data_IF_698686238189
#
_entry.id   IF_698686238189
#
_cell.length_a   1.000
_cell.length_b   1.000
_cell.length_c   1.000
_cell.angle_alpha   90.00
_cell.angle_beta   90.00
_cell.angle_gamma   90.00
#
_symmetry.space_group_name_H-M   'P 1'
#
loop_
_entity.id
_entity.type
_entity.pdbx_description
1 polymer ?
#
# COMPACT_ATOMS: atom_id res chain seq x y z
N UNK A 1 3.31 13.96 10.83
CA UNK A 1 4.14 12.88 10.18
C UNK A 1 3.71 13.34 8.71
N UNK A 2 5.11 13.37 8.02
CA UNK A 2 5.24 13.83 6.70
C UNK A 2 4.77 13.02 5.94
N UNK A 3 3.42 14.24 5.12
CA UNK A 3 2.61 13.33 4.14
C UNK A 3 2.66 13.89 2.72
N UNK A 4 2.69 12.23 2.26
CA UNK A 4 2.57 13.00 0.18
C UNK A 4 1.12 13.34 -0.16
N UNK A 5 1.38 14.60 -0.36
CA UNK A 5 0.44 15.45 -0.97
C UNK A 5 0.13 15.79 -2.23
N UNK A 6 0.99 14.76 -3.03
CA UNK A 6 0.90 14.95 -4.30
C UNK A 6 -0.18 14.96 -5.06
N UNK A 7 -0.89 15.64 -6.30
CA UNK A 7 -2.00 15.19 -6.66
C UNK A 7 -2.01 14.09 -7.78
N UNK A 8 -3.00 13.44 -7.25
CA UNK A 8 -3.13 11.51 -7.64
C UNK A 8 -3.15 11.28 -9.13
N UNK A 9 -4.04 12.02 -9.84
CA UNK A 9 -4.65 12.05 -11.31
C UNK A 9 -3.22 11.90 -11.92
N UNK A 10 -2.28 13.26 -11.54
CA UNK A 10 -1.57 14.03 -12.57
C UNK A 10 -0.03 12.96 -12.52
N UNK A 11 -0.15 12.27 -11.15
CA UNK A 11 1.34 11.31 -11.09
C UNK A 11 0.74 10.53 -11.52
N UNK A 12 -0.43 9.55 -11.65
CA UNK A 12 -1.11 8.56 -11.98
C UNK A 12 -0.25 8.49 -13.53
N UNK A 13 -0.59 9.39 -14.70
CA UNK A 13 -0.42 9.49 -15.43
C UNK A 13 0.99 9.51 -16.18
N UNK A 14 1.24 10.71 -15.09
CA UNK A 14 3.47 10.57 -15.51
C UNK A 14 4.03 9.19 -15.20
N UNK A 15 3.26 8.65 -14.32
CA UNK A 15 3.97 7.15 -13.93
C UNK A 15 3.36 5.94 -14.55
N UNK A 16 2.37 5.96 -15.63
CA UNK A 16 1.64 4.93 -16.58
C UNK A 16 0.74 4.39 -15.42
N UNK A 17 0.22 4.60 -14.01
CA UNK A 17 0.09 4.05 -13.18
C UNK A 17 -1.93 3.89 -13.31
N UNK A 18 -2.86 2.83 -13.23
CA UNK A 18 -3.96 2.95 -13.22
C UNK A 18 -4.21 3.74 -11.42
N UNK A 19 -5.17 4.73 -11.76
CA UNK A 19 -5.86 5.03 -10.02
C UNK A 19 -6.85 4.10 -9.46
N UNK A 20 -6.92 2.94 -10.21
CA UNK A 20 -7.55 1.96 -9.49
C UNK A 20 -6.65 1.38 -7.90
N UNK A 21 -5.45 1.22 -8.54
CA UNK A 21 -4.14 0.50 -7.75
C UNK A 21 -4.29 1.49 -6.27
N UNK A 22 -4.96 2.63 -6.68
CA UNK A 22 -4.78 3.64 -5.01
C UNK A 22 -6.07 3.70 -4.74
N UNK A 23 -6.91 2.85 -4.87
CA UNK A 23 -8.61 2.64 -4.71
C UNK A 23 -9.42 4.00 -5.39
N UNK A 24 -9.59 4.49 -6.50
CA UNK A 24 -9.43 6.07 -7.03
C UNK A 24 -10.15 5.31 -8.21
N UNK A 25 -11.43 5.34 -8.53
CA UNK A 25 -12.18 5.13 -9.78
C UNK A 25 -12.21 6.29 -10.85
N UNK A 26 -11.58 7.50 -10.51
CA UNK A 26 -12.06 8.51 -11.04
C UNK A 26 -10.67 8.74 -12.22
N UNK A 27 -11.54 8.50 -13.27
CA UNK A 27 -10.18 8.41 -14.91
C UNK A 27 -9.87 10.14 -14.67
N UNK A 28 -8.67 10.09 -15.48
CA UNK A 28 -8.32 11.45 -15.99
C UNK A 28 -8.64 11.29 -17.64
N UNK A 29 -9.16 12.88 -17.63
CA UNK A 29 -10.09 12.79 -18.98
C UNK A 29 -8.54 14.03 -19.85
N UNK A 30 -7.32 14.09 -19.18
CA UNK A 30 -6.16 14.65 -20.06
C UNK A 30 -5.70 13.66 -20.46
N UNK A 31 -5.38 13.40 -21.98
CA UNK A 31 -4.37 12.66 -22.99
C UNK A 31 -2.73 12.52 -22.34
N UNK A 32 -2.08 12.08 -22.02
CA UNK A 32 -0.81 11.74 -21.96
C UNK A 32 -0.21 12.76 -23.51
N UNK A 33 0.54 13.46 -23.00
CA UNK A 33 1.68 14.01 -23.97
C UNK A 33 2.75 12.88 -24.45
N UNK A 34 2.15 12.50 -25.65
CA UNK A 34 3.42 11.68 -26.37
C UNK A 34 4.67 12.08 -26.14
N UNK A 35 5.38 11.39 -25.38
CA UNK A 35 6.49 11.40 -25.03
C UNK A 35 7.90 11.67 -25.94
N UNK A 36 8.55 11.99 -27.22
CA UNK A 36 8.90 11.70 -28.31
C UNK A 36 10.52 11.33 -27.60
N UNK A 37 10.90 11.25 -26.48
CA UNK A 37 11.90 10.86 -25.70
C UNK A 37 12.09 9.91 -25.35
N UNK A 38 13.56 9.09 -26.17
CA UNK A 38 14.00 8.24 -25.71
C UNK A 38 14.21 8.10 -24.05
N UNK A 39 13.83 7.40 -22.97
CA UNK A 39 13.43 7.12 -21.72
C UNK A 39 15.24 6.42 -22.02
N UNK A 40 15.77 6.62 -21.13
CA UNK A 40 17.12 6.01 -20.49
C UNK A 40 16.87 5.11 -19.49
N UNK A 41 18.10 4.24 -19.54
CA UNK A 41 17.62 3.24 -18.72
C UNK A 41 17.57 3.60 -16.89
N UNK A 42 18.33 4.43 -16.54
CA UNK A 42 18.32 5.51 -15.19
C UNK A 42 17.11 5.61 -14.88
N UNK A 43 16.17 6.40 -16.02
CA UNK A 43 14.67 6.73 -16.12
C UNK A 43 13.85 5.79 -16.04
N UNK A 44 13.65 4.89 -16.54
CA UNK A 44 13.31 3.41 -16.58
C UNK A 44 12.83 3.07 -15.01
N UNK A 45 14.58 2.80 -14.38
CA UNK A 45 14.68 2.57 -13.19
C UNK A 45 13.59 3.25 -12.04
N UNK A 46 14.26 4.42 -12.04
CA UNK A 46 13.72 5.73 -11.27
C UNK A 46 12.30 5.33 -11.75
N UNK A 47 11.25 5.45 -12.71
CA UNK A 47 10.28 5.71 -12.59
C UNK A 47 9.90 4.24 -11.29
N UNK A 48 9.96 3.24 -12.05
CA UNK A 48 9.96 1.82 -10.71
C UNK A 48 9.89 2.12 -9.67
N UNK A 49 11.13 2.45 -9.13
CA UNK A 49 10.95 3.23 -7.39
C UNK A 49 9.99 4.35 -7.29
N UNK A 50 9.49 4.89 -8.63
CA UNK A 50 8.43 6.26 -8.04
C UNK A 50 7.05 5.60 -8.30
N UNK A 51 6.93 4.68 -8.99
CA UNK A 51 5.51 3.94 -8.77
C UNK A 51 5.24 3.26 -7.40
N UNK A 52 6.46 2.28 -6.90
CA UNK A 52 6.62 1.75 -5.92
C UNK A 52 6.20 2.52 -4.06
N UNK A 53 7.04 3.69 -4.55
CA UNK A 53 6.71 5.35 -3.55
C UNK A 53 5.27 5.57 -3.72
N UNK A 54 4.82 5.87 -4.76
CA UNK A 54 3.74 6.48 -5.10
C UNK A 54 2.68 5.86 -4.32
N UNK A 55 1.81 4.11 -4.97
CA UNK A 55 0.95 3.40 -4.41
C UNK A 55 1.18 3.33 -3.12
N UNK A 56 2.34 3.00 -2.51
CA UNK A 56 2.45 2.57 -0.68
C UNK A 56 1.82 3.98 -0.39
N UNK A 57 2.31 4.94 -0.54
CA UNK A 57 2.55 6.36 -0.35
C UNK A 57 3.46 6.61 0.98
N UNK A 58 5.08 6.10 0.65
CA UNK A 58 5.78 6.09 1.54
C UNK A 58 7.27 7.17 0.78
N UNK A 59 7.96 8.21 1.35
CA UNK A 59 8.37 8.64 1.26
C UNK A 59 10.15 8.01 0.72
N UNK A 60 11.00 9.12 0.16
CA UNK A 60 11.90 8.69 -0.13
C UNK A 60 13.27 7.95 0.96
N UNK A 61 12.96 8.75 2.20
CA UNK A 61 13.71 8.27 3.27
C UNK A 61 13.56 6.80 3.66
N UNK A 62 12.48 6.70 4.35
CA UNK A 62 11.84 5.68 4.82
C UNK A 62 12.01 4.46 3.43
N UNK A 63 11.53 4.68 2.37
CA UNK A 63 11.73 3.56 1.63
C UNK A 63 13.02 3.08 1.11
N UNK A 64 14.33 4.32 1.40
CA UNK A 64 15.47 3.62 1.45
C UNK A 64 15.84 2.51 2.30
N UNK A 65 15.15 3.14 3.75
CA UNK A 65 14.98 2.00 5.38
C UNK A 65 14.63 0.73 4.91
N UNK A 66 13.66 0.79 3.81
CA UNK A 66 13.43 -0.71 3.35
C UNK A 66 13.91 -1.88 2.28
N UNK A 67 14.36 -0.91 1.54
CA UNK A 67 15.43 -1.52 1.09
C UNK A 67 16.80 -1.96 1.63
N UNK A 68 17.26 -1.17 2.66
CA UNK A 68 18.71 -1.95 3.20
C UNK A 68 18.01 -2.61 4.00
N UNK A 69 17.25 -2.98 4.77
CA UNK A 69 16.58 -4.06 5.51
C UNK A 69 16.27 -5.31 4.85
N UNK A 70 15.37 -4.55 3.45
CA UNK A 70 15.00 -6.16 2.54
C UNK A 70 16.53 -6.66 1.87
N UNK A 71 17.98 -5.94 1.76
CA UNK A 71 18.61 -6.64 1.45
C UNK A 71 19.48 -7.05 2.33
N UNK A 72 19.18 -6.76 3.31
CA UNK A 72 19.75 -8.09 4.91
C UNK A 72 18.99 -9.18 5.13
N UNK A 73 18.12 -9.29 4.45
CA UNK A 73 17.14 -10.42 4.77
C UNK A 73 17.75 -11.97 3.71
N UNK A 74 17.32 -12.74 3.90
CA UNK A 74 17.91 -14.17 3.25
C UNK A 74 16.94 -13.82 1.77
N UNK A 75 17.13 -14.39 0.78
CA UNK A 75 15.95 -14.23 -0.50
C UNK A 75 16.57 -13.40 -1.32
N UNK A 76 15.63 -13.07 -2.45
CA UNK A 76 15.58 -11.86 -3.10
C UNK A 76 15.32 -10.71 -2.76
N UNK A 77 16.21 -9.62 -2.58
CA UNK A 77 16.46 -8.14 -2.01
C UNK A 77 14.20 -7.57 -2.66
N UNK A 78 14.48 -7.75 -4.03
CA UNK A 78 12.99 -7.32 -4.28
C UNK A 78 11.73 -8.25 -3.76
N UNK A 79 12.14 -9.26 -3.72
CA UNK A 79 10.92 -9.78 -3.11
C UNK A 79 10.20 -9.52 -1.74
N UNK A 80 11.47 -9.58 -0.75
CA UNK A 80 11.51 -8.60 0.13
C UNK A 80 11.28 -7.57 0.48
N UNK A 81 11.17 -6.53 -0.17
CA UNK A 81 11.14 -5.47 -0.30
C UNK A 81 9.82 -4.76 -0.63
N UNK A 82 8.95 -6.12 -1.54
CA UNK A 82 7.42 -5.88 -1.96
C UNK A 82 6.90 -6.45 -0.59
N UNK A 83 7.24 -7.62 -0.16
CA UNK A 83 6.64 -8.23 1.17
C UNK A 83 6.50 -7.48 2.46
N UNK A 84 7.66 -6.26 2.66
CA UNK A 84 7.77 -5.58 3.90
C UNK A 84 6.84 -4.43 3.30
N UNK A 85 6.37 -4.20 2.07
CA UNK A 85 5.81 -2.90 2.13
C UNK A 85 4.44 -3.13 1.93
N UNK A 86 3.81 -4.64 1.50
CA UNK A 86 2.50 -5.38 1.38
C UNK A 86 2.20 -5.38 3.50
N UNK A 87 3.38 -5.42 4.44
CA UNK A 87 2.74 -6.30 5.28
C UNK A 87 2.48 -4.70 6.14
N UNK A 88 2.96 -3.54 5.89
CA UNK A 88 2.36 -2.30 6.80
C UNK A 88 1.07 -2.52 7.09
N UNK A 89 0.42 -1.65 8.05
CA UNK A 89 -0.27 -1.79 8.66
C UNK A 89 -1.64 -1.26 7.72
N UNK A 90 -1.10 0.10 8.24
CA UNK A 90 -1.71 0.97 6.38
C UNK A 90 -2.09 0.14 5.61
N UNK A 91 -1.56 -0.22 4.89
CA UNK A 91 -1.59 -1.10 3.51
C UNK A 91 -2.47 -2.72 4.18
N UNK A 92 -2.70 -3.23 4.88
CA UNK A 92 -3.57 -4.13 5.41
C UNK A 92 -4.67 -3.76 5.71
N UNK A 93 -4.65 -2.59 6.80
CA UNK A 93 -6.43 -2.27 6.78
C UNK A 93 -7.08 -1.83 5.07
N UNK A 94 -5.99 -1.61 4.20
CA UNK A 94 -6.45 -1.18 2.76
C UNK A 94 -7.05 -2.49 2.20
N UNK A 95 -5.95 -3.42 2.21
CA UNK A 95 -6.23 -4.55 1.62
C UNK A 95 -7.51 -5.46 2.39
N UNK A 96 -7.93 -5.52 3.69
CA UNK A 96 -8.81 -5.47 4.37
C UNK A 96 -10.40 -5.30 3.72
N UNK A 97 -10.46 -4.09 2.85
CA UNK A 97 -11.18 -2.86 2.61
C UNK A 97 -12.03 -1.78 3.89
N UNK A 98 -10.89 -2.08 4.96
CA UNK A 98 -11.88 -0.64 6.06
C UNK A 98 -11.21 0.34 5.74
N UNK A 99 -10.92 0.38 4.65
CA UNK A 99 -10.60 1.86 4.22
C UNK A 99 -10.65 2.22 2.73
N UNK A 100 -11.35 3.34 1.68
CA UNK A 100 -11.25 3.67 0.18
C UNK A 100 -10.29 3.47 -0.03
N UNK A 101 -9.05 4.35 0.29
CA UNK A 101 -7.24 4.50 -0.15
C UNK A 101 -6.91 4.40 0.80
N UNK A 102 -5.31 4.01 0.44
CA UNK A 102 -4.30 3.88 1.35
C UNK A 102 -3.99 4.89 2.04
N UNK A 103 -4.57 6.37 1.49
CA UNK A 103 -4.04 7.40 2.25
C UNK A 103 -5.04 7.64 3.49
N UNK A 104 -6.67 7.00 3.14
CA UNK A 104 -7.76 6.80 4.42
C UNK A 104 -7.28 5.90 5.64
N UNK A 105 -6.85 4.53 5.11
CA UNK A 105 -6.35 3.52 6.06
C UNK A 105 -5.15 4.16 7.18
N UNK A 106 -3.93 5.31 6.25
CA UNK A 106 -3.21 5.48 7.22
C UNK A 106 -3.53 6.54 8.12
N UNK A 107 -4.55 7.62 7.90
CA UNK A 107 -5.09 8.50 8.65
C UNK A 107 -6.42 7.49 9.83
N UNK A 108 -6.96 6.47 9.87
CA UNK A 108 -7.34 5.43 10.54
C UNK A 108 -6.90 5.57 11.26
N UNK A 109 -5.11 4.48 11.03
CA UNK A 109 -4.35 4.38 11.64
C UNK A 109 -3.91 5.42 12.48
N UNK A 110 -3.47 6.72 12.01
CA UNK A 110 -2.86 7.42 12.93
C UNK A 110 -3.70 8.41 14.13
N UNK A 111 -5.08 7.84 13.65
CA UNK A 111 -6.12 8.37 14.70
C UNK A 111 -6.43 7.50 15.76
N UNK A 112 -5.89 6.37 15.90
CA UNK A 112 -5.75 5.66 17.19
C UNK A 112 -7.27 4.39 17.14
N UNK A 113 -7.65 4.53 15.80
CA UNK A 113 -9.23 3.75 15.58
C UNK A 113 -8.63 1.98 14.88
N UNK A 114 -7.35 1.48 15.17
CA UNK A 114 -7.03 0.37 15.19
C UNK A 114 -6.35 -0.52 15.81
N UNK A 115 -7.17 -1.92 16.21
CA UNK A 115 -6.17 -2.49 16.88
C UNK A 115 -5.43 -3.79 16.69
N UNK A 116 -4.06 -4.11 17.08
CA UNK A 116 -3.39 -5.36 16.94
C UNK A 116 -3.43 -6.08 17.72
N UNK A 117 -4.22 -7.73 17.23
CA UNK A 117 -3.45 -8.40 18.77
C UNK A 117 -4.48 -7.46 20.06
N UNK A 118 -5.77 -6.75 20.15
CA UNK A 118 -6.46 -6.15 20.64
C UNK A 118 -5.82 -5.42 21.61
N UNK A 119 -4.25 -5.02 21.10
CA UNK A 119 -3.95 -3.36 21.21
C UNK A 119 -3.35 -2.10 20.60
N UNK A 120 -4.02 -0.53 20.85
CA UNK A 120 -4.63 -0.36 19.96
C UNK A 120 -2.70 0.50 19.20
N UNK A 121 -2.77 0.11 18.25
CA UNK A 121 -1.55 0.80 17.27
C UNK A 121 -2.11 1.89 15.87
N UNK A 122 -0.97 3.41 16.58
CA UNK A 122 -1.21 4.42 15.74
C UNK A 122 0.08 4.99 15.05
N UNK A 123 0.79 3.43 14.39
CA UNK A 123 2.36 3.60 13.60
C UNK A 123 1.58 2.40 12.62
N UNK A 124 1.39 3.98 10.93
CA UNK A 124 0.82 3.41 10.07
C UNK A 124 2.61 2.17 9.58
N UNK A 125 3.39 2.46 9.78
CA UNK A 125 4.41 1.90 9.19
C UNK A 125 4.95 0.25 10.04
N UNK A 126 4.08 0.06 11.17
CA UNK A 126 3.85 -0.96 12.09
C UNK A 126 3.79 -2.39 11.23
N UNK A 127 5.18 -3.18 10.98
CA UNK A 127 5.02 -4.61 10.34
C UNK A 127 4.27 -5.70 11.12
N UNK A 128 3.18 -6.42 10.27
CA UNK A 128 2.12 -6.98 10.95
C UNK A 128 2.76 -8.39 10.61
N UNK A 129 2.45 -9.33 11.28
CA UNK A 129 2.98 -11.12 11.00
C UNK A 129 1.92 -11.85 10.75
N UNK A 130 2.20 -13.26 10.18
CA UNK A 130 1.26 -14.02 10.12
C UNK A 130 0.61 -14.29 11.43
N UNK A 131 -0.73 -14.28 11.67
CA UNK A 131 -1.20 -14.66 13.02
C UNK A 131 -1.73 -13.49 13.36
N UNK A 132 -1.65 -12.48 13.39
CA UNK A 132 -2.14 -11.09 13.91
C UNK A 132 -3.26 -10.38 13.37
N UNK A 133 -3.90 -10.67 14.48
CA UNK A 133 -5.55 -10.27 14.53
C UNK A 133 -5.57 -8.75 14.14
N UNK A 134 -6.33 -8.11 13.20
CA UNK A 134 -6.25 -6.62 12.62
C UNK A 134 -7.63 -6.24 13.44
N UNK A 135 -8.25 -5.50 14.11
CA UNK A 135 -9.85 -5.08 13.80
C UNK A 135 -10.21 -3.06 14.26
N UNK A 136 -11.05 -2.97 13.69
CA UNK A 136 -11.60 -1.85 14.22
C UNK A 136 -11.85 -1.39 15.32
N UNK A 137 -11.77 -0.40 16.72
CA UNK A 137 -12.31 -0.14 17.79
C UNK A 137 -13.54 -0.17 17.75
N UNK A 138 -14.07 -0.66 18.71
CA UNK A 138 -15.81 -1.09 18.99
C UNK A 138 -16.30 0.43 19.04
N UNK A 139 -15.59 1.44 19.94
CA UNK A 139 -15.84 2.84 19.60
C UNK A 139 -16.53 3.62 18.60
N UNK A 140 -15.42 2.95 17.53
CA UNK A 140 -14.97 3.22 16.32
C UNK A 140 -15.98 3.00 15.05
N UNK A 141 -16.78 1.40 15.33
CA UNK A 141 -17.35 1.27 14.42
C UNK A 141 -18.76 1.38 14.35
N UNK A 142 -19.23 2.06 15.47
CA UNK A 142 -20.58 2.77 14.97
C UNK A 142 -20.60 3.76 14.51
N UNK A 143 -19.51 4.70 13.91
CA UNK A 143 -19.90 5.61 12.92
C UNK A 143 -19.74 5.25 11.55
N UNK A 144 -20.94 6.60 11.25
CA UNK A 144 -21.79 6.22 10.05
C UNK A 144 -20.27 6.49 8.69
N UNK A 145 -19.25 6.91 8.76
CA UNK A 145 -17.85 6.65 8.39
C UNK A 145 -17.62 5.34 7.98
N UNK A 146 -17.60 4.34 8.62
CA UNK A 146 -17.35 3.13 7.99
C UNK A 146 -18.68 2.11 7.58
N UNK A 147 -19.53 2.53 7.52
CA UNK A 147 -21.03 2.35 6.93
C UNK A 147 -20.58 2.93 5.45
N UNK A 148 -20.26 4.08 4.97
CA UNK A 148 -19.99 4.19 3.98
C UNK A 148 -18.96 4.34 3.72
N UNK A 149 -17.83 3.53 3.86
CA UNK A 149 -16.61 2.54 3.69
C UNK A 149 -16.99 1.84 3.13
N UNK A 150 -17.68 0.72 4.07
CA UNK A 150 -18.22 -0.46 3.29
C UNK A 150 -18.97 -0.81 2.14
N UNK A 151 -20.07 0.27 2.06
CA UNK A 151 -20.49 0.40 0.47
C UNK A 151 -19.82 0.35 -0.67
N UNK A 152 -18.69 0.94 -0.47
CA UNK A 152 -17.51 1.54 -1.82
C UNK A 152 -16.54 -0.12 -1.70
N UNK A 153 -16.28 -0.42 -0.65
CA UNK A 153 -15.22 -1.42 -0.72
C UNK A 153 -16.20 -2.87 -0.53
N UNK A 154 -17.09 -3.15 -0.34
CA UNK A 154 -17.91 -4.73 -0.07
C UNK A 154 -17.73 -5.45 -1.18
N UNK A 155 -17.77 -5.11 -2.13
CA UNK A 155 -17.07 -5.30 -3.71
C UNK A 155 -15.99 -5.86 -4.02
N UNK A 156 -14.66 -5.36 -2.99
CA UNK A 156 -13.37 -5.92 -3.42
C UNK A 156 -12.75 -6.78 -3.05
N UNK A 157 -11.87 -7.33 -3.98
CA UNK A 157 -11.46 -8.91 -3.95
C UNK A 157 -10.39 -8.76 -2.70
N UNK A 158 -10.73 -9.45 -1.31
CA UNK A 158 -9.57 -9.69 -0.70
C UNK A 158 -8.61 -10.41 -0.85
N UNK A 159 -6.93 -10.42 -1.13
CA UNK A 159 -6.25 -11.21 -1.17
C UNK A 159 -6.34 -12.66 -0.29
N UNK A 160 -5.74 -13.50 -0.50
CA UNK A 160 -5.88 -15.19 -0.28
C UNK A 160 -5.18 -15.18 0.87
N UNK A 161 -4.21 -14.68 1.25
CA UNK A 161 -3.57 -14.54 2.79
C UNK A 161 -4.07 -13.42 3.82
N UNK A 162 -4.78 -13.16 3.57
CA UNK A 162 -5.83 -12.33 4.38
C UNK A 162 -6.91 -13.03 4.52
N UNK A 163 -7.82 -13.20 5.75
CA UNK A 163 -8.87 -13.28 5.93
C UNK A 163 -9.92 -12.23 6.75
N UNK A 164 -10.50 -11.49 6.02
CA UNK A 164 -11.47 -10.34 6.48
C UNK A 164 -12.55 -10.52 6.42
N UNK A 165 -13.23 -10.07 7.97
CA UNK A 165 -14.72 -10.54 8.09
C UNK A 165 -14.80 -8.62 7.92
N UNK A 166 -15.46 -8.17 6.68
CA UNK A 166 -15.65 -6.68 6.62
C UNK A 166 -16.78 -6.39 7.18
N UNK A 167 -17.80 -7.25 7.64
CA UNK A 167 -19.08 -6.57 8.27
C UNK A 167 -19.08 -6.41 9.76
N UNK A 168 -17.70 -6.96 10.45
CA UNK A 168 -17.57 -6.75 11.92
C UNK A 168 -16.21 -6.17 11.83
N UNK A 169 -15.44 -5.63 10.88
CA UNK A 169 -14.45 -4.71 10.51
C UNK A 169 -13.36 -5.63 11.30
N UNK A 170 -12.91 -6.22 11.05
CA UNK A 170 -11.94 -8.05 11.92
C UNK A 170 -11.38 -8.38 10.84
N UNK A 171 -10.11 -8.48 11.27
CA UNK A 171 -9.48 -9.96 10.00
C UNK A 171 -7.82 -10.51 10.36
N UNK A 172 -7.66 -11.17 10.12
CA UNK A 172 -6.21 -11.75 10.30
C UNK A 172 -5.44 -12.35 9.24
N UNK A 173 -4.40 -11.98 9.06
CA UNK A 173 -3.19 -12.74 8.57
C UNK A 173 -3.04 -13.98 8.53
N UNK A 174 -3.51 -14.68 7.53
CA UNK A 174 -3.52 -16.38 7.46
C UNK A 174 -1.44 -15.80 7.15
N UNK A 175 -0.67 -15.72 6.45
CA UNK A 175 0.65 -15.89 5.88
C UNK A 175 1.42 -14.84 5.41
N UNK A 176 2.56 -14.77 5.35
CA UNK A 176 3.19 -13.85 4.62
C UNK A 176 2.65 -13.70 3.05
N UNK A 177 2.73 -12.26 2.03
CA UNK A 177 2.46 -12.86 1.28
C UNK A 177 3.31 -12.90 -0.01
N UNK A 178 3.41 -14.34 -0.97
CA UNK A 178 4.22 -14.66 -1.81
C UNK A 178 4.52 -13.15 -2.65
N UNK A 179 5.57 -13.39 -3.74
CA UNK A 179 5.42 -12.11 -4.69
C UNK A 179 4.61 -12.21 -6.01
N UNK A 180 3.64 -13.12 -6.04
CA UNK A 180 2.47 -13.74 -7.28
C UNK A 180 1.61 -13.25 -6.75
N UNK A 181 1.10 -13.35 -5.24
CA UNK A 181 0.24 -12.58 -4.19
C UNK A 181 0.08 -11.31 -4.63
N UNK A 182 1.06 -10.44 -5.24
CA UNK A 182 1.05 -9.27 -4.34
C UNK A 182 0.96 -8.56 -6.09
N UNK A 183 -0.28 -7.98 -5.88
CA UNK A 183 -1.43 -7.51 -7.63
C UNK A 183 -0.55 -5.83 -8.48
N UNK A 184 0.26 -5.66 -7.60
CA UNK A 184 1.08 -4.35 -7.62
C UNK A 184 2.18 -4.16 -9.02
N UNK A 185 1.64 -2.83 -10.17
CA UNK A 185 2.66 -3.38 -11.14
C UNK A 185 3.71 -2.77 -11.49
N UNK A 186 4.34 -2.97 -10.61
CA UNK A 186 5.80 -2.68 -10.63
C UNK A 186 7.12 -3.85 -10.66
N UNK A 187 7.82 -3.52 -11.33
CA UNK A 187 9.28 -4.44 -11.79
C UNK A 187 10.14 -3.94 -10.21
N UNK A 188 10.24 -4.86 -9.45
CA UNK A 188 11.46 -4.50 -8.41
C UNK A 188 12.61 -4.62 -8.65
N UNK A 189 12.98 -6.01 -9.73
CA UNK A 189 14.70 -5.39 -10.22
C UNK A 189 14.99 -4.48 -10.87
N UNK A 190 14.43 -3.85 -11.51
CA UNK A 190 14.70 -2.13 -11.68
C UNK A 190 15.25 -1.20 -10.67
N UNK A 191 14.29 -1.57 -9.22
CA UNK A 191 14.57 -0.40 -8.27
C UNK A 191 15.78 -1.26 -7.35
N UNK A 192 16.26 -2.97 -7.37
CA UNK A 192 17.47 -3.26 -6.58
C UNK A 192 18.70 -2.68 -7.64
N UNK A 193 18.57 -2.63 -8.76
CA UNK A 193 19.42 -2.38 -9.90
C UNK A 193 20.04 -0.59 -9.82
N UNK A 194 18.95 -0.27 -9.38
CA UNK A 194 19.05 1.38 -8.88
C UNK A 194 19.63 2.00 -7.68
N UNK A 195 19.57 1.61 -6.34
CA UNK A 195 20.16 1.49 -5.70
C UNK A 195 21.25 0.40 -4.64
N UNK A 196 21.38 -0.58 -5.87
CA UNK A 196 22.89 -1.29 -6.01
C UNK A 196 24.26 -0.65 -6.80
N UNK A 197 23.89 0.50 -7.57
CA UNK A 197 24.77 1.75 -8.06
C UNK A 197 25.70 2.85 -7.21
#
# INVERSE_FOLDING_TARGET
>A
MAVNRVPVLKRCRSLGLDPIYLGIDKKSTRQLKRANRKVSEYGLQLKEKQKAKFIYGVLEKPFRNYYKKADRMQGQTGENLMVMLENRLDNIVFRMGFARTRREARQIVDHKHVLVNGKCVNIPSYLCKAGDTIEIREKSKGSERYKGILEVTGGRLVPEWIDADQENLKGVIKELPTREQIDVPVNEMLIVELYSK
#
